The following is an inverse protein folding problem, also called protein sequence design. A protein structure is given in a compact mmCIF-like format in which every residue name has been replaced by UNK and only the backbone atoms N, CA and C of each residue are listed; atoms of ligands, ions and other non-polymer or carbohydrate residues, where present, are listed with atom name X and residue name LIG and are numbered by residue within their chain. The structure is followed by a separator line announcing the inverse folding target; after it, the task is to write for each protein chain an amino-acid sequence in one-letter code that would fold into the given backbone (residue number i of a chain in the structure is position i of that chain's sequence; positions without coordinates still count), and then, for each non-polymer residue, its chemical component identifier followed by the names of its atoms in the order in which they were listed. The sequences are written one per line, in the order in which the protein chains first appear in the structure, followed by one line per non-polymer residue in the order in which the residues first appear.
data_IF_508213821042
#
_entry.id   IF_508213821042
#
_cell.length_a   1.000
_cell.length_b   1.000
_cell.length_c   1.000
_cell.angle_alpha   90.00
_cell.angle_beta   90.00
_cell.angle_gamma   90.00
#
_symmetry.space_group_name_H-M   'P 1'
#
loop_
_entity.id
_entity.type
_entity.pdbx_description
1 polymer ?
#
# COMPACT_ATOMS: atom_id res chain seq x y z
N UNK A 1 -13.27 7.74 28.88
CA UNK A 1 -11.98 7.53 27.72
C UNK A 1 -12.71 6.84 26.59
N UNK A 2 -13.56 8.06 25.28
CA UNK A 2 -15.23 7.40 24.61
C UNK A 2 -15.05 7.65 23.19
N UNK A 3 -13.59 7.94 22.47
CA UNK A 3 -13.60 7.55 21.65
C UNK A 3 -12.40 6.85 21.57
N UNK A 4 -12.14 5.82 20.26
CA UNK A 4 -11.63 5.15 19.95
C UNK A 4 -10.75 6.00 18.73
N UNK A 5 -9.30 6.25 18.41
CA UNK A 5 -8.49 7.27 17.77
C UNK A 5 -7.47 6.18 17.26
N UNK A 6 -7.52 5.96 15.99
CA UNK A 6 -6.32 5.19 15.57
C UNK A 6 -5.83 6.14 14.06
N UNK A 7 -4.41 6.01 13.86
CA UNK A 7 -3.93 6.38 12.70
C UNK A 7 -2.89 5.37 11.82
N UNK A 8 -2.99 5.71 10.19
CA UNK A 8 -2.74 4.55 9.66
C UNK A 8 -2.20 5.41 8.41
N UNK A 9 -0.63 5.42 8.76
CA UNK A 9 0.40 6.72 7.88
C UNK A 9 -0.86 8.38 7.84
N UNK A 10 -1.07 8.58 6.52
CA UNK A 10 -2.41 10.27 6.37
C UNK A 10 -3.09 9.73 6.77
N UNK A 11 -3.58 8.66 7.04
CA UNK A 11 -5.42 8.43 7.29
C UNK A 11 -5.89 8.42 8.70
N UNK A 12 -6.63 8.72 9.69
CA UNK A 12 -7.17 9.12 10.62
C UNK A 12 -8.49 8.41 10.59
N UNK A 13 -8.59 7.45 11.65
CA UNK A 13 -10.06 6.74 12.17
C UNK A 13 -10.22 7.30 13.54
N UNK A 14 -11.55 7.61 13.77
CA UNK A 14 -12.24 8.50 14.30
C UNK A 14 -13.54 7.64 14.74
N UNK A 15 -14.10 6.99 16.01
CA UNK A 15 -15.04 6.49 16.49
C UNK A 15 -15.18 6.86 18.03
N UNK A 16 -16.63 7.85 17.72
CA UNK A 16 -17.53 7.45 19.02
C UNK A 16 -18.05 5.89 20.09
N UNK A 17 -18.40 6.15 20.52
CA UNK A 17 -18.77 5.12 21.76
C UNK A 17 -19.86 5.63 21.79
N UNK A 18 -20.66 4.79 20.89
CA UNK A 18 -22.58 5.04 21.53
C UNK A 18 -22.91 4.80 23.22
N UNK A 19 -23.83 5.39 23.90
CA UNK A 19 -24.36 4.64 25.33
C UNK A 19 -24.75 3.50 25.64
N UNK A 20 -25.08 2.38 24.57
CA UNK A 20 -25.16 0.91 24.47
C UNK A 20 -24.14 0.29 24.57
N UNK A 21 -23.03 0.94 23.62
CA UNK A 21 -22.00 -0.10 23.96
C UNK A 21 -21.21 0.21 24.73
N UNK A 22 -21.41 1.71 25.68
CA UNK A 22 -20.47 1.93 26.90
C UNK A 22 -20.96 1.21 28.09
N UNK A 23 -22.46 0.88 27.83
CA UNK A 23 -23.09 0.22 29.25
C UNK A 23 -22.30 -1.62 28.99
N UNK A 24 -22.02 -1.64 27.88
CA UNK A 24 -21.67 -3.58 27.63
C UNK A 24 -20.24 -3.34 28.14
N UNK A 25 -19.34 -2.46 27.74
CA UNK A 25 -17.82 -2.39 28.10
C UNK A 25 -17.30 -2.30 29.46
N UNK A 26 -18.26 -1.64 30.33
CA UNK A 26 -18.70 -1.73 31.83
C UNK A 26 -18.64 -3.52 32.14
N UNK A 27 -18.92 -4.33 31.53
CA UNK A 27 -19.05 -5.94 31.83
C UNK A 27 -18.09 -6.49 31.00
N UNK A 28 -17.70 -5.92 30.66
CA UNK A 28 -16.08 -6.53 29.86
C UNK A 28 -14.78 -6.87 30.41
N UNK A 29 -14.31 -8.13 30.47
CA UNK A 29 -12.82 -8.15 30.89
C UNK A 29 -11.79 -7.64 30.03
N UNK A 30 -10.36 -7.89 30.62
CA UNK A 30 -9.37 -7.28 29.51
C UNK A 30 -8.87 -8.51 28.66
N UNK A 31 -9.46 -7.88 27.46
CA UNK A 31 -9.76 -8.87 26.68
C UNK A 31 -8.40 -8.38 25.30
N UNK A 32 -7.67 -9.35 24.61
CA UNK A 32 -7.20 -8.67 23.46
C UNK A 32 -7.78 -9.14 21.66
N UNK A 33 -7.75 -8.26 20.97
CA UNK A 33 -8.93 -8.79 19.71
C UNK A 33 -7.22 -8.59 18.82
N UNK A 34 -7.45 -9.76 17.90
CA UNK A 34 -6.42 -9.32 17.09
C UNK A 34 -6.97 -9.47 15.25
N UNK A 35 -7.21 -8.19 15.22
CA UNK A 35 -7.50 -7.38 13.86
C UNK A 35 -7.28 -8.54 12.57
N UNK A 36 -5.97 -8.94 12.08
CA UNK A 36 -5.87 -9.73 11.37
C UNK A 36 -6.47 -10.86 11.43
N UNK A 37 -7.18 -11.36 12.23
CA UNK A 37 -8.64 -12.41 12.27
C UNK A 37 -9.86 -11.72 11.94
N UNK A 38 -9.78 -10.89 11.01
CA UNK A 38 -10.90 -10.07 11.22
C UNK A 38 -11.26 -9.71 9.59
N UNK A 39 -11.56 -10.46 8.57
CA UNK A 39 -11.46 -10.46 7.00
C UNK A 39 -12.46 -9.18 6.55
N UNK A 40 -13.38 -8.77 7.25
CA UNK A 40 -14.15 -7.29 6.93
C UNK A 40 -13.74 -6.13 7.65
N UNK A 41 -12.79 -6.29 8.30
CA UNK A 41 -11.98 -5.07 8.91
C UNK A 41 -10.93 -4.99 8.10
N UNK A 42 -10.37 -6.14 7.53
CA UNK A 42 -9.26 -5.80 6.73
C UNK A 42 -9.71 -5.25 5.13
N UNK A 43 -10.41 -5.81 4.53
CA UNK A 43 -11.61 -5.28 3.37
C UNK A 43 -11.79 -4.08 3.61
N UNK A 44 -12.23 -3.07 4.87
CA UNK A 44 -12.63 -2.01 4.80
C UNK A 44 -11.18 -0.79 5.10
N UNK A 45 -10.64 -1.29 5.46
CA UNK A 45 -9.25 -1.09 6.34
C UNK A 45 -8.64 -0.77 4.52
N UNK A 46 -8.26 -1.51 3.71
CA UNK A 46 -7.80 -1.72 2.50
C UNK A 46 -8.84 -0.21 1.47
N UNK A 47 -10.20 -0.53 1.16
CA UNK A 47 -11.00 0.50 0.45
C UNK A 47 -11.14 1.89 1.25
N UNK A 48 -11.12 2.06 2.58
CA UNK A 48 -10.58 3.22 3.44
C UNK A 48 -9.49 4.16 2.83
N UNK A 49 -7.98 3.36 2.47
CA UNK A 49 -6.72 3.43 2.06
C UNK A 49 -6.98 3.84 0.81
N UNK A 50 -7.63 3.04 -0.10
CA UNK A 50 -8.00 3.43 -1.66
C UNK A 50 -9.02 4.97 -1.92
N UNK A 51 -9.34 4.81 -1.18
CA UNK A 51 -10.35 6.12 -1.08
C UNK A 51 -9.35 7.37 -0.66
N UNK A 52 -8.60 7.35 0.05
CA UNK A 52 -7.84 8.44 0.67
C UNK A 52 -6.64 8.73 -0.38
N UNK A 53 -6.37 7.97 -1.75
CA UNK A 53 -5.45 8.33 -2.63
C UNK A 53 -6.10 9.49 -3.36
N UNK A 54 -5.70 10.75 -3.50
CA UNK A 54 -6.02 11.75 -4.42
C UNK A 54 -6.04 11.16 -5.82
N UNK A 55 -7.24 12.26 -6.38
CA UNK A 55 -7.46 11.69 -7.93
C UNK A 55 -6.64 11.58 -9.00
N UNK A 56 -5.88 12.81 -8.34
CA UNK A 56 -4.40 13.02 -9.38
C UNK A 56 -3.30 12.07 -9.27
N UNK A 57 -3.41 10.92 -8.45
CA UNK A 57 -2.24 9.45 -8.04
C UNK A 57 -3.51 8.64 -8.12
N UNK A 58 -4.50 8.86 -8.85
CA UNK A 58 -5.20 7.36 -9.49
C UNK A 58 -5.08 7.43 -11.16
N UNK A 59 -4.82 8.19 -12.00
CA UNK A 59 -4.01 8.25 -12.92
C UNK A 59 -2.81 8.39 -13.19
N UNK A 60 -1.86 6.86 -13.99
CA UNK A 60 -0.92 6.90 -13.70
C UNK A 60 -0.38 7.93 -14.65
N UNK A 61 1.07 8.87 -14.41
CA UNK A 61 1.84 9.68 -15.06
C UNK A 61 2.87 8.87 -16.42
N UNK A 62 3.26 9.79 -16.96
CA UNK A 62 3.65 8.99 -18.17
C UNK A 62 5.23 8.39 -17.71
N UNK A 63 5.73 9.20 -16.77
CA UNK A 63 6.94 9.04 -16.30
C UNK A 63 7.34 7.39 -15.17
N UNK A 64 5.62 7.34 -14.83
CA UNK A 64 5.36 5.94 -13.67
C UNK A 64 5.34 5.08 -14.90
N UNK A 65 4.39 5.16 -15.97
CA UNK A 65 3.83 4.06 -17.03
C UNK A 65 5.26 4.30 -17.97
N UNK A 66 6.47 4.66 -18.06
CA UNK A 66 7.64 4.11 -18.61
C UNK A 66 8.46 3.46 -17.70
N UNK A 67 8.65 4.01 -16.19
CA UNK A 67 9.06 3.19 -15.26
C UNK A 67 8.92 1.77 -14.84
N UNK A 68 7.13 1.90 -14.73
CA UNK A 68 6.86 0.05 -15.06
C UNK A 68 7.03 -0.74 -16.20
N UNK A 69 7.31 -0.04 -17.50
CA UNK A 69 7.55 -0.52 -18.56
C UNK A 69 8.73 -0.83 -18.83
N UNK A 70 9.62 0.17 -18.04
CA UNK A 70 11.27 -0.51 -17.51
C UNK A 70 11.64 -1.57 -17.26
N UNK A 71 10.69 -1.67 -15.39
CA UNK A 71 10.52 -2.79 -14.57
C UNK A 71 10.62 -4.04 -14.80
N UNK A 72 9.37 -4.16 -15.93
CA UNK A 72 8.76 -5.43 -16.52
C UNK A 72 10.19 -5.77 -17.43
N UNK A 73 10.28 -4.82 -18.65
CA UNK A 73 11.56 -5.40 -19.48
C UNK A 73 12.78 -5.85 -18.48
N UNK A 74 13.20 -5.37 -18.00
CA UNK A 74 14.66 -5.72 -16.94
C UNK A 74 14.67 -6.80 -16.18
N UNK A 75 13.12 -7.20 -15.87
CA UNK A 75 12.68 -8.46 -14.67
C UNK A 75 12.00 -9.12 -15.34
N UNK A 76 11.67 -9.13 -16.81
CA UNK A 76 10.91 -10.45 -17.54
C UNK A 76 9.83 -10.59 -16.75
N UNK A 77 8.86 -9.87 -15.98
CA UNK A 77 7.84 -9.64 -15.46
C UNK A 77 6.87 -9.19 -15.82
N UNK A 78 5.18 -9.78 -16.10
CA UNK A 78 4.49 -9.36 -16.94
C UNK A 78 3.66 -8.07 -16.18
N UNK A 79 3.71 -6.84 -16.89
CA UNK A 79 2.64 -5.66 -16.59
C UNK A 79 1.04 -6.26 -16.12
N UNK A 80 0.43 -5.43 -15.42
CA UNK A 80 -0.75 -5.73 -14.79
C UNK A 80 -1.71 -5.34 -15.64
N UNK A 81 -2.82 -5.74 -15.86
CA UNK A 81 -3.53 -5.74 -17.46
C UNK A 81 -4.03 -4.21 -17.27
N UNK A 82 -4.09 -3.31 -16.16
CA UNK A 82 -5.00 -2.37 -16.14
C UNK A 82 -3.75 -1.06 -15.46
N UNK A 83 -2.59 -1.31 -15.67
CA UNK A 83 -1.67 -0.37 -15.68
C UNK A 83 -1.79 0.69 -16.01
N UNK A 84 -2.21 1.06 -17.14
CA UNK A 84 -2.34 2.30 -18.07
C UNK A 84 -3.23 3.30 -17.55
N UNK A 85 -4.88 2.30 -16.91
CA UNK A 85 -5.87 3.16 -16.87
C UNK A 85 -5.72 3.59 -15.31
N UNK A 86 -5.16 2.49 -14.17
CA UNK A 86 -5.10 2.88 -12.69
C UNK A 86 -3.65 2.91 -12.03
N UNK A 87 -2.81 4.09 -11.84
CA UNK A 87 -2.27 4.54 -10.77
C UNK A 87 -2.30 3.76 -9.76
N UNK A 88 -3.27 3.10 -9.05
CA UNK A 88 -2.49 2.03 -8.17
C UNK A 88 -2.21 1.04 -8.72
N UNK A 89 -2.72 0.09 -9.68
CA UNK A 89 -2.21 -1.01 -10.66
C UNK A 89 -1.03 -0.54 -10.90
N UNK A 90 0.17 0.93 -11.15
CA UNK A 90 0.89 1.33 -11.69
C UNK A 90 1.88 1.05 -10.26
N UNK A 91 1.42 1.49 -9.65
CA UNK A 91 2.45 2.35 -8.33
C UNK A 91 2.76 1.25 -7.61
N UNK A 92 1.35 0.20 -7.19
CA UNK A 92 1.71 -1.39 -6.63
C UNK A 92 2.36 -1.92 -7.70
N UNK A 93 2.45 -2.15 -8.73
CA UNK A 93 3.71 -2.74 -9.59
C UNK A 93 4.73 -2.16 -9.47
N UNK A 94 5.07 -0.62 -9.51
CA UNK A 94 6.52 -0.13 -9.33
C UNK A 94 6.74 -0.65 -7.96
N UNK A 95 6.11 -0.61 -6.72
CA UNK A 95 6.28 -0.50 -5.38
C UNK A 95 6.84 -2.57 -5.39
N UNK A 96 5.96 -3.20 -5.75
CA UNK A 96 6.24 -4.33 -5.05
C UNK A 96 8.04 -4.74 -5.57
N UNK A 97 8.34 -4.16 -7.50
CA UNK A 97 9.11 -4.91 -8.10
C UNK A 97 10.38 -3.97 -7.88
N UNK A 98 10.41 -2.56 -7.43
CA UNK A 98 11.39 -1.70 -7.56
C UNK A 98 12.53 -2.32 -6.57
N UNK A 99 12.47 -2.80 -5.48
CA UNK A 99 13.25 -3.81 -4.50
C UNK A 99 14.24 -4.41 -5.69
N UNK A 100 13.63 -5.52 -6.10
CA UNK A 100 14.43 -6.23 -7.07
C UNK A 100 15.27 -5.88 -8.47
N UNK A 101 14.27 -4.54 -8.63
CA UNK A 101 15.07 -3.77 -10.43
C UNK A 101 16.40 -2.99 -9.34
N UNK A 102 16.21 -2.68 -8.40
CA UNK A 102 17.26 -2.13 -7.98
C UNK A 102 18.58 -2.35 -7.82
N UNK A 103 18.46 -3.76 -6.98
CA UNK A 103 19.35 -4.92 -7.29
C UNK A 103 19.71 -5.53 -8.35
N UNK A 104 19.84 -5.21 -9.60
CA UNK A 104 19.86 -5.63 -11.01
C UNK A 104 21.01 -4.95 -11.15
N UNK A 105 20.30 -2.89 -10.70
CA UNK A 105 20.43 -2.22 -11.13
C UNK A 105 22.06 -1.65 -10.74
N UNK A 106 22.34 -2.03 -9.06
CA UNK A 106 23.45 -2.17 -8.59
C UNK A 106 24.42 -3.66 -8.84
N UNK A 107 24.12 -4.17 -9.41
CA UNK A 107 24.89 -5.23 -9.94
C UNK A 107 25.59 -4.89 -11.10
N UNK A 108 24.87 -4.82 -12.17
CA UNK A 108 25.41 -3.82 -13.47
C UNK A 108 26.31 -2.74 -13.54
N UNK A 109 26.05 -1.85 -12.76
CA UNK A 109 26.87 -0.33 -12.43
C UNK A 109 28.11 -1.20 -11.67
N UNK A 110 27.94 -2.02 -10.85
CA UNK A 110 29.43 -2.64 -10.30
C UNK A 110 30.14 -3.68 -11.53
N UNK A 111 29.52 -4.19 -12.08
CA UNK A 111 30.51 -5.07 -12.88
C UNK A 111 30.59 -4.24 -14.20
N UNK A 112 30.07 -2.70 -14.61
CA UNK A 112 30.57 -1.90 -15.53
C UNK A 112 31.75 -0.86 -14.70
N UNK A 113 31.53 -0.92 -13.73
CA UNK A 113 33.29 0.17 -12.74
C UNK A 113 34.12 -1.27 -12.72
N UNK A 114 33.99 -2.46 -12.82
CA UNK A 114 34.99 -3.56 -12.65
C UNK A 114 35.46 -3.38 -14.41
N UNK A 115 34.81 -3.66 -15.44
CA UNK A 115 35.47 -3.29 -16.55
C UNK A 115 36.13 -2.27 -17.42
N UNK A 116 35.82 -0.94 -16.64
CA UNK A 116 36.32 -0.11 -16.91
C UNK A 116 37.92 0.61 -16.06
N UNK A 117 38.38 -0.69 -14.89
CA UNK A 117 39.21 -0.59 -14.43
C UNK A 117 40.67 -0.96 -14.77
#
# INVERSE_FOLDING_TARGET
MDDITFSVGAVTFKYSLTAEQKKFLRLTQETTVDLNQWPVFADHITDTIHAAIPDELKLPTEKQLKYAQTISKDLKVKLPKDYDESALACLSFIADHKPAHDRVLAVFNGIKGKLLG
#
